data_IF_696634947390
#
_entry.id   IF_696634947390
#
_cell.length_a   1.000
_cell.length_b   1.000
_cell.length_c   1.000
_cell.angle_alpha   90.00
_cell.angle_beta   90.00
_cell.angle_gamma   90.00
#
_symmetry.space_group_name_H-M   'P 1'
#
loop_
_entity.id
_entity.type
_entity.pdbx_description
1 polymer ?
#
# COMPACT_ATOMS: atom_id res chain seq x y z
N UNK A 1 87.88 -26.36 -36.20
CA UNK A 1 86.81 -26.63 -34.89
C UNK A 1 85.93 -25.77 -34.30
N UNK A 2 84.43 -26.36 -34.95
CA UNK A 2 83.18 -26.35 -34.65
C UNK A 2 82.43 -26.87 -33.91
N UNK A 3 81.65 -25.95 -32.88
CA UNK A 3 80.94 -26.34 -31.74
C UNK A 3 79.62 -26.51 -31.79
N UNK A 4 78.99 -27.52 -32.45
CA UNK A 4 77.31 -27.53 -32.14
C UNK A 4 76.58 -27.20 -31.43
N UNK A 5 75.43 -26.65 -30.92
CA UNK A 5 74.35 -26.00 -30.44
C UNK A 5 73.73 -26.94 -30.03
N UNK A 6 72.89 -27.55 -29.73
CA UNK A 6 71.51 -28.34 -29.48
C UNK A 6 70.19 -27.57 -29.38
N UNK A 7 69.42 -28.25 -29.92
CA UNK A 7 68.17 -27.29 -30.09
C UNK A 7 67.37 -27.18 -28.86
N UNK A 8 66.91 -26.13 -29.08
CA UNK A 8 65.71 -26.42 -27.68
C UNK A 8 64.16 -26.82 -28.19
N UNK A 9 63.45 -27.16 -27.64
CA UNK A 9 62.78 -28.12 -27.48
C UNK A 9 61.47 -27.12 -27.21
N UNK A 10 60.59 -26.72 -27.79
CA UNK A 10 59.72 -25.84 -27.66
C UNK A 10 58.27 -26.89 -26.81
N UNK A 11 58.24 -26.03 -25.67
CA UNK A 11 57.10 -26.44 -24.62
C UNK A 11 55.60 -25.80 -25.57
N UNK A 12 55.23 -26.59 -26.00
CA UNK A 12 53.86 -26.28 -25.94
C UNK A 12 52.78 -25.99 -24.89
N UNK A 13 52.45 -24.21 -24.56
CA UNK A 13 51.61 -23.96 -23.62
C UNK A 13 50.47 -24.33 -24.16
N UNK A 14 50.06 -25.33 -23.24
CA UNK A 14 48.43 -25.86 -23.34
C UNK A 14 47.70 -24.95 -22.92
N UNK A 15 46.94 -23.56 -23.44
CA UNK A 15 46.03 -22.82 -23.07
C UNK A 15 44.64 -23.47 -22.55
N UNK A 16 44.50 -23.46 -21.00
CA UNK A 16 43.30 -24.24 -20.29
C UNK A 16 42.10 -22.81 -20.54
N UNK A 17 41.07 -23.46 -20.48
CA UNK A 17 39.69 -23.21 -21.26
C UNK A 17 40.23 -21.91 -19.98
N UNK A 18 39.62 -20.41 -21.39
CA UNK A 18 38.83 -19.20 -20.53
C UNK A 18 38.02 -19.51 -19.82
N UNK A 19 38.14 -19.73 -18.48
CA UNK A 19 36.75 -18.91 -18.20
C UNK A 19 36.29 -17.26 -18.61
N UNK A 20 35.45 -17.74 -19.45
CA UNK A 20 34.79 -16.21 -19.67
C UNK A 20 34.04 -15.12 -18.24
N UNK A 21 34.79 -15.05 -17.46
CA UNK A 21 34.59 -13.73 -16.42
C UNK A 21 33.31 -12.69 -17.01
N UNK A 22 32.11 -13.82 -16.74
CA UNK A 22 30.95 -13.26 -16.85
C UNK A 22 30.95 -11.77 -15.40
N UNK A 23 31.30 -10.66 -15.93
CA UNK A 23 31.43 -9.69 -14.77
C UNK A 23 29.73 -9.74 -13.73
N UNK A 24 30.26 -9.35 -12.09
CA UNK A 24 29.04 -9.61 -11.76
C UNK A 24 27.81 -8.82 -11.85
N UNK A 25 27.09 -9.25 -11.93
CA UNK A 25 25.84 -7.98 -12.05
C UNK A 25 25.48 -6.74 -11.08
N UNK A 26 25.74 -5.62 -12.26
CA UNK A 26 25.81 -4.36 -10.82
C UNK A 26 24.17 -4.19 -11.03
N UNK A 27 24.16 -3.10 -9.85
CA UNK A 27 23.01 -2.94 -9.35
C UNK A 27 22.04 -2.36 -10.17
N UNK A 28 22.16 -1.34 -11.22
CA UNK A 28 21.79 -0.83 -12.49
C UNK A 28 21.03 -2.15 -12.94
N UNK A 29 21.94 -2.88 -13.51
CA UNK A 29 21.59 -4.21 -13.91
C UNK A 29 20.64 -4.75 -13.50
N UNK A 30 20.82 -5.06 -12.05
CA UNK A 30 19.61 -5.84 -11.26
C UNK A 30 18.23 -4.93 -11.05
N UNK A 31 18.63 -3.62 -11.00
CA UNK A 31 17.36 -2.89 -10.80
C UNK A 31 16.79 -2.76 -12.51
N UNK A 32 17.27 -2.77 -13.37
CA UNK A 32 16.38 -2.94 -15.05
C UNK A 32 16.06 -4.48 -15.36
N UNK A 33 16.21 -5.35 -14.79
CA UNK A 33 15.69 -6.65 -14.65
C UNK A 33 14.61 -6.89 -13.29
N UNK A 34 14.57 -5.73 -12.69
CA UNK A 34 13.67 -5.83 -11.64
C UNK A 34 12.46 -5.22 -12.16
N UNK A 35 12.67 -3.61 -12.86
CA UNK A 35 11.76 -3.31 -12.90
C UNK A 35 10.65 -3.72 -14.62
N UNK A 36 11.35 -4.36 -15.17
CA UNK A 36 11.31 -5.26 -16.18
C UNK A 36 10.78 -6.70 -16.11
N UNK A 37 10.57 -6.91 -14.83
CA UNK A 37 10.23 -7.81 -14.35
C UNK A 37 10.84 -9.40 -14.82
N UNK A 38 11.82 -9.62 -15.08
CA UNK A 38 12.57 -10.31 -15.61
C UNK A 38 13.35 -11.30 -14.42
N UNK A 39 12.42 -12.32 -14.14
CA UNK A 39 12.65 -13.13 -12.91
C UNK A 39 13.67 -14.13 -13.68
N UNK A 40 13.99 -14.79 -14.77
CA UNK A 40 15.09 -15.65 -14.82
C UNK A 40 16.31 -14.87 -14.98
N UNK A 41 16.51 -13.49 -14.98
CA UNK A 41 17.70 -12.59 -14.98
C UNK A 41 18.01 -12.40 -13.33
N UNK A 42 17.34 -12.15 -12.64
CA UNK A 42 17.25 -11.93 -10.96
C UNK A 42 17.83 -12.94 -10.62
N UNK A 43 16.66 -14.05 -11.11
CA UNK A 43 17.27 -15.37 -10.37
C UNK A 43 18.88 -15.97 -10.59
N UNK A 44 19.02 -15.79 -11.68
CA UNK A 44 20.39 -15.73 -11.93
C UNK A 44 21.36 -14.60 -10.89
N UNK A 45 21.37 -13.50 -11.23
CA UNK A 45 21.79 -12.24 -10.92
C UNK A 45 22.16 -12.52 -9.55
N UNK A 46 21.12 -13.20 -8.69
CA UNK A 46 21.12 -13.44 -7.30
C UNK A 46 22.05 -14.87 -6.35
N UNK A 47 21.39 -15.79 -7.88
CA UNK A 47 22.60 -16.66 -7.80
C UNK A 47 24.13 -16.44 -7.93
N UNK A 48 24.46 -15.97 -8.48
CA UNK A 48 25.93 -15.30 -9.29
C UNK A 48 26.23 -14.48 -8.33
N UNK A 49 26.08 -13.77 -7.44
CA UNK A 49 25.79 -12.45 -6.49
C UNK A 49 25.20 -12.35 -5.60
N UNK A 50 24.93 -12.57 -4.51
CA UNK A 50 24.27 -13.34 -3.06
C UNK A 50 23.88 -11.58 -2.66
N UNK A 51 25.21 -11.17 -2.76
CA UNK A 51 24.99 -9.73 -2.11
C UNK A 51 24.38 -8.40 -2.33
N UNK A 52 23.71 -8.75 -3.91
CA UNK A 52 22.73 -8.04 -4.42
C UNK A 52 21.65 -7.82 -3.27
N UNK A 53 21.31 -8.85 -2.70
CA UNK A 53 19.57 -8.78 -2.16
C UNK A 53 20.13 -8.13 -0.59
N UNK A 54 21.70 -7.53 -0.22
CA UNK A 54 21.87 -6.42 0.33
C UNK A 54 21.26 -5.13 0.19
N UNK A 55 21.24 -5.34 -1.11
CA UNK A 55 20.63 -3.31 -1.68
C UNK A 55 19.77 -2.91 -0.55
N UNK A 56 20.53 -1.94 -0.47
CA UNK A 56 19.28 -0.60 0.28
C UNK A 56 19.46 0.49 -0.92
N UNK A 57 17.98 0.87 -1.47
CA UNK A 57 18.00 2.34 -1.51
C UNK A 57 18.08 3.40 -0.60
N UNK A 58 18.25 5.01 -1.04
CA UNK A 58 18.26 6.48 -0.31
C UNK A 58 17.14 5.41 0.71
N UNK A 59 16.12 5.19 0.51
CA UNK A 59 14.70 5.19 1.22
C UNK A 59 14.70 3.61 2.23
N UNK A 60 15.76 3.04 2.08
CA UNK A 60 16.03 1.94 2.87
C UNK A 60 15.23 0.83 2.21
N UNK A 61 14.08 0.43 0.69
CA UNK A 61 13.29 0.02 -0.41
C UNK A 61 14.79 -0.97 -0.73
N UNK A 62 14.35 -2.17 -0.66
CA UNK A 62 15.17 -3.74 -1.06
C UNK A 62 14.30 -4.04 -2.64
N UNK A 63 15.00 -4.90 -3.55
CA UNK A 63 14.63 -5.42 -4.94
C UNK A 63 12.74 -5.91 -4.69
N UNK A 64 12.07 -6.18 -3.44
CA UNK A 64 10.96 -6.43 -3.71
C UNK A 64 10.00 -5.35 -3.47
N UNK A 65 10.21 -4.38 -2.53
CA UNK A 65 9.51 -2.72 -2.31
C UNK A 65 10.07 -2.36 -3.81
N UNK A 66 10.52 -2.26 -4.86
CA UNK A 66 11.05 -1.71 -6.04
C UNK A 66 10.05 -2.85 -7.31
N UNK A 67 10.17 -3.59 -6.84
CA UNK A 67 9.52 -4.88 -7.70
C UNK A 67 7.88 -4.38 -7.65
N UNK A 68 7.25 -4.24 -6.43
CA UNK A 68 5.51 -4.37 -6.22
C UNK A 68 5.39 -2.58 -6.34
N UNK A 69 6.27 -1.73 -6.57
CA UNK A 69 6.07 -0.74 -6.23
C UNK A 69 5.49 -0.30 -8.15
N UNK A 70 6.31 -0.99 -9.07
CA UNK A 70 6.07 -1.01 -10.97
C UNK A 70 4.77 -0.81 -10.93
N UNK A 71 4.08 -0.01 -11.40
CA UNK A 71 2.88 0.06 -12.14
C UNK A 71 2.49 -0.62 -12.98
N UNK A 72 1.94 -1.44 -13.69
CA UNK A 72 1.65 -2.72 -14.45
C UNK A 72 0.85 -2.09 -15.29
N UNK A 73 -0.04 -1.27 -15.32
CA UNK A 73 -1.48 -0.61 -15.47
C UNK A 73 -2.35 -1.97 -15.56
N UNK A 74 -3.05 -2.21 -16.99
CA UNK A 74 -4.11 -3.16 -17.01
C UNK A 74 -3.35 -4.42 -17.49
N UNK A 75 -1.91 -4.90 -17.43
CA UNK A 75 -1.53 -5.63 -18.37
C UNK A 75 -1.31 -7.19 -18.14
N UNK A 76 -1.90 -7.87 -17.44
CA UNK A 76 -2.22 -9.41 -17.32
C UNK A 76 -0.53 -9.67 -17.39
N UNK A 77 -0.13 -9.88 -18.38
CA UNK A 77 1.22 -10.62 -18.49
C UNK A 77 2.40 -9.99 -17.47
N UNK A 78 2.46 -8.69 -17.38
CA UNK A 78 3.09 -8.32 -16.42
C UNK A 78 2.89 -8.30 -15.39
N UNK A 79 1.27 -8.63 -14.11
CA UNK A 79 1.51 -9.29 -13.26
C UNK A 79 1.60 -10.18 -13.17
N UNK A 80 1.74 -11.37 -14.02
CA UNK A 80 2.18 -13.12 -13.82
C UNK A 80 3.71 -12.58 -13.55
N UNK A 81 4.70 -11.89 -14.08
CA UNK A 81 5.92 -12.09 -14.06
C UNK A 81 6.58 -11.02 -12.98
N UNK A 82 5.20 -10.10 -12.40
CA UNK A 82 5.79 -9.45 -11.28
C UNK A 82 5.30 -10.20 -10.16
N UNK A 83 4.57 -11.49 -9.96
CA UNK A 83 4.48 -12.07 -9.00
C UNK A 83 5.55 -13.42 -9.16
N UNK A 84 6.09 -13.78 -10.28
CA UNK A 84 7.35 -14.89 -10.52
C UNK A 84 8.69 -13.90 -10.09
N UNK A 85 8.68 -12.74 -10.14
CA UNK A 85 9.67 -11.93 -9.80
C UNK A 85 10.13 -11.72 -8.42
N UNK A 86 8.31 -11.53 -7.78
CA UNK A 86 8.63 -11.02 -6.10
C UNK A 86 9.16 -12.56 -5.87
N UNK A 87 8.49 -13.75 -6.18
CA UNK A 87 8.52 -15.26 -5.43
C UNK A 87 10.20 -15.36 -5.64
N UNK A 88 11.16 -15.05 -6.48
CA UNK A 88 12.14 -15.08 -6.54
C UNK A 88 12.76 -14.59 -5.42
N UNK A 89 12.38 -13.22 -5.53
CA UNK A 89 13.58 -12.03 -4.10
C UNK A 89 12.81 -12.62 -2.83
N UNK A 90 11.44 -13.03 -2.76
CA UNK A 90 11.21 -13.93 -1.02
C UNK A 90 11.98 -15.18 -0.98
N UNK A 91 12.24 -16.00 -1.61
CA UNK A 91 12.51 -17.17 -1.75
C UNK A 91 14.37 -17.12 -2.04
N UNK A 92 14.86 -15.99 -2.25
CA UNK A 92 15.71 -15.67 -1.66
C UNK A 92 16.22 -14.93 -0.67
N UNK A 93 15.74 -15.05 0.62
CA UNK A 93 15.48 -14.53 1.68
C UNK A 93 15.37 -13.46 1.72
N UNK A 94 14.56 -12.51 1.22
CA UNK A 94 14.07 -11.00 1.09
C UNK A 94 12.89 -11.55 2.12
N UNK A 95 13.17 -10.38 3.05
CA UNK A 95 11.43 -10.32 3.82
C UNK A 95 10.08 -9.57 3.83
N UNK A 96 9.36 -10.03 3.04
CA UNK A 96 7.97 -9.78 2.73
C UNK A 96 7.23 -8.75 3.26
N UNK A 97 7.60 -9.04 4.87
CA UNK A 97 7.02 -7.70 5.53
C UNK A 97 8.15 -6.94 6.17
N UNK A 98 9.34 -6.74 5.15
CA UNK A 98 10.35 -5.62 5.34
C UNK A 98 9.85 -4.29 5.44
N UNK A 99 9.83 -2.98 5.97
CA UNK A 99 9.37 -2.13 5.91
C UNK A 99 10.75 -0.87 5.61
N UNK A 100 10.18 -0.39 4.33
CA UNK A 100 10.76 0.98 3.71
C UNK A 100 10.01 2.32 3.88
N UNK A 101 11.05 3.14 3.43
CA UNK A 101 10.49 4.87 3.91
C UNK A 101 9.77 5.04 2.61
N UNK A 102 8.76 5.47 2.29
CA UNK A 102 7.34 6.04 0.84
C UNK A 102 8.20 7.51 1.09
N UNK A 103 7.48 8.30 -0.52
CA UNK A 103 7.80 9.53 -0.05
C UNK A 103 7.78 9.91 0.79
N UNK A 104 7.17 10.02 1.62
CA UNK A 104 6.55 10.84 3.00
C UNK A 104 8.00 10.15 4.10
N UNK A 105 7.50 10.53 5.27
CA UNK A 105 8.35 10.00 6.54
C UNK A 105 7.72 8.75 7.33
N UNK A 106 6.96 8.07 7.08
CA UNK A 106 6.28 6.70 6.96
C UNK A 106 6.59 5.46 6.03
N UNK A 107 6.93 4.62 7.35
CA UNK A 107 7.63 3.45 6.53
C UNK A 107 6.40 2.41 5.70
N UNK A 108 6.71 1.71 5.12
CA UNK A 108 5.54 0.67 4.57
C UNK A 108 6.04 -0.53 3.99
N UNK A 109 5.50 -1.58 3.66
CA UNK A 109 5.68 -2.60 3.47
C UNK A 109 5.74 -3.44 1.59
N UNK A 110 6.35 -4.09 1.36
CA UNK A 110 6.05 -3.89 -0.05
C UNK A 110 4.89 -4.16 -0.33
N UNK A 111 3.81 -4.91 0.34
CA UNK A 111 2.35 -4.80 0.10
C UNK A 111 1.53 -3.91 -0.51
N UNK A 112 2.12 -2.64 0.58
CA UNK A 112 1.82 -1.34 0.18
C UNK A 112 2.43 -0.66 -1.09
N UNK A 113 3.11 -1.23 -1.11
CA UNK A 113 3.61 -0.81 -2.55
C UNK A 113 3.12 -1.48 -3.40
N UNK A 114 2.29 -2.50 -3.44
CA UNK A 114 1.67 -3.13 -4.92
C UNK A 114 0.76 -2.59 -4.61
N UNK A 115 -0.11 -1.99 -3.78
CA UNK A 115 -1.40 -1.53 -4.05
C UNK A 115 -1.33 -0.13 -4.15
N UNK A 116 -0.64 0.86 -3.14
CA UNK A 116 -0.59 2.28 -3.61
C UNK A 116 0.38 2.66 -4.95
N UNK A 117 1.43 2.00 -5.24
CA UNK A 117 1.95 2.53 -6.41
C UNK A 117 1.90 1.60 -7.69
N UNK A 118 1.86 0.14 -7.21
CA UNK A 118 1.56 -0.87 -8.47
C UNK A 118 0.60 -1.01 -8.94
N UNK A 119 -0.67 -0.94 -8.50
CA UNK A 119 -1.55 -1.50 -9.02
C UNK A 119 -2.01 -2.64 -9.29
N UNK A 120 -1.54 -3.72 -8.39
CA UNK A 120 -1.21 -4.65 -8.99
C UNK A 120 -1.87 -5.54 -7.93
N UNK A 121 -3.09 -5.68 -8.23
CA UNK A 121 -4.04 -6.85 -7.62
C UNK A 121 -3.69 -8.20 -7.37
N UNK A 122 -3.03 -8.88 -8.48
CA UNK A 122 -2.90 -9.99 -8.06
C UNK A 122 -1.07 -9.97 -7.67
N UNK A 123 -0.45 -9.58 -7.57
CA UNK A 123 0.73 -9.77 -6.63
C UNK A 123 0.54 -9.23 -5.40
N UNK A 124 -0.42 -8.49 -4.69
CA UNK A 124 -1.09 -8.02 -4.04
C UNK A 124 -1.46 -9.44 -2.85
N UNK A 125 -2.62 -10.03 -3.64
CA UNK A 125 -3.12 -11.45 -3.38
C UNK A 125 -2.07 -12.20 -3.10
N UNK A 126 -0.85 -12.74 -3.89
CA UNK A 126 0.12 -13.20 -4.12
C UNK A 126 0.79 -12.97 -2.33
N UNK A 127 1.10 -11.71 -2.08
CA UNK A 127 2.03 -11.57 -1.12
C UNK A 127 1.20 -11.75 0.08
N UNK A 128 -0.51 -11.49 0.37
CA UNK A 128 -1.14 -11.52 1.44
C UNK A 128 -1.36 -13.19 1.85
N UNK A 129 -1.40 -14.02 0.62
CA UNK A 129 -1.37 -15.72 0.82
C UNK A 129 0.41 -15.93 1.45
N UNK A 130 1.10 -15.37 0.87
CA UNK A 130 2.66 -15.52 1.49
C UNK A 130 2.78 -14.75 3.04
N UNK A 131 1.85 -14.66 3.87
CA UNK A 131 2.09 -14.27 5.32
C UNK A 131 2.16 -12.65 4.92
N UNK A 132 2.15 -11.66 3.99
CA UNK A 132 2.57 -10.10 4.18
C UNK A 132 1.15 -9.66 5.18
N UNK A 133 1.28 -8.85 6.33
CA UNK A 133 0.61 -8.01 6.66
C UNK A 133 0.17 -7.23 6.08
N UNK A 134 -0.90 -7.20 6.51
CA UNK A 134 -1.90 -5.82 5.37
C UNK A 134 -2.19 -4.38 6.24
N UNK A 135 -1.30 -4.19 6.91
CA UNK A 135 -0.97 -3.11 7.64
C UNK A 135 -0.80 -1.83 7.01
N UNK A 136 -1.98 -0.75 6.92
CA UNK A 136 -1.74 0.58 6.44
C UNK A 136 -2.12 0.61 4.96
N UNK A 137 -2.55 -0.59 4.09
CA UNK A 137 -2.68 -1.09 2.48
C UNK A 137 -4.17 -0.15 2.85
N UNK A 138 -4.93 -0.13 3.59
CA UNK A 138 -6.55 -0.26 3.47
C UNK A 138 -6.78 1.53 3.18
N UNK A 139 -5.97 2.35 3.97
CA UNK A 139 -5.91 4.09 3.33
C UNK A 139 -5.63 4.42 2.16
N UNK A 140 -4.57 3.44 1.60
CA UNK A 140 -3.91 3.28 0.36
C UNK A 140 -4.90 3.20 -0.43
N UNK A 141 -5.46 2.04 -0.57
CA UNK A 141 -6.59 1.04 -1.36
C UNK A 141 -7.93 2.83 -1.37
N UNK A 142 -8.34 3.13 -0.13
CA UNK A 142 -9.22 3.93 0.05
C UNK A 142 -8.71 5.39 -0.93
N UNK A 143 -7.61 6.37 -0.66
CA UNK A 143 -6.97 6.97 -1.53
C UNK A 143 -7.10 6.26 -3.02
N UNK A 144 -6.58 5.42 -3.27
CA UNK A 144 -6.56 4.98 -4.57
C UNK A 144 -8.45 4.72 -5.43
N UNK A 145 -9.08 5.13 -4.62
CA UNK A 145 -10.43 4.23 -4.58
C UNK A 145 -10.48 3.10 -5.70
N UNK A 146 -9.40 2.22 -4.91
CA UNK A 146 -9.62 0.83 -5.33
C UNK A 146 -10.64 -0.08 -4.73
N UNK A 147 -11.83 -0.26 -5.05
CA UNK A 147 -12.53 -0.83 -4.25
C UNK A 147 -12.26 -2.18 -4.28
N UNK A 148 -11.87 -3.31 -5.43
CA UNK A 148 -11.11 -4.53 -5.57
C UNK A 148 -10.07 -4.78 -4.15
N UNK A 149 -8.82 -3.93 -4.07
CA UNK A 149 -8.24 -3.79 -3.30
C UNK A 149 -8.51 -3.61 -1.77
N UNK A 150 -9.68 -2.96 -1.48
CA UNK A 150 -10.44 -2.99 -0.45
C UNK A 150 -10.66 -3.77 0.06
N UNK A 151 -11.71 -4.94 -0.67
CA UNK A 151 -12.40 -6.03 -0.59
C UNK A 151 -11.42 -7.16 -0.13
N UNK A 152 -10.64 -7.41 -1.38
CA UNK A 152 -8.97 -8.28 -0.61
C UNK A 152 -8.08 -8.24 1.03
N UNK A 153 -8.03 -6.78 1.38
CA UNK A 153 -7.15 -6.17 2.31
C UNK A 153 -8.13 -7.19 3.45
N UNK A 154 -9.60 -6.28 3.44
CA UNK A 154 -10.30 -6.74 4.32
C UNK A 154 -10.74 -8.40 4.62
N UNK A 155 -10.48 -8.87 3.12
CA UNK A 155 -10.72 -10.33 3.85
C UNK A 155 -9.86 -11.22 3.64
N UNK A 156 -8.57 -10.69 4.28
CA UNK A 156 -7.29 -10.78 4.50
C UNK A 156 -7.08 -10.06 5.93
N UNK A 157 -8.26 -9.93 6.54
CA UNK A 157 -8.00 -9.50 7.99
C UNK A 157 -7.30 -8.14 8.20
N UNK A 158 -7.22 -7.03 7.41
CA UNK A 158 -7.21 -5.83 7.83
C UNK A 158 -8.33 -5.13 8.57
N UNK A 159 -7.60 -5.03 9.70
CA UNK A 159 -8.91 -3.59 10.00
C UNK A 159 -9.37 -2.76 9.84
N UNK A 160 -10.93 -2.48 9.20
CA UNK A 160 -11.01 -1.43 8.58
C UNK A 160 -11.19 -0.17 9.13
N UNK A 161 -10.69 -0.21 10.39
CA UNK A 161 -11.15 1.06 11.50
C UNK A 161 -9.28 1.15 11.62
N UNK A 162 -8.57 0.71 11.36
CA UNK A 162 -7.16 1.21 11.21
C UNK A 162 -6.73 2.65 11.24
N UNK A 163 -6.22 3.37 12.44
CA UNK A 163 -6.12 4.64 12.17
C UNK A 163 -4.55 4.84 12.73
N UNK A 164 -4.06 3.91 13.17
CA UNK A 164 -2.47 3.56 13.34
C UNK A 164 -1.41 4.47 12.68
N UNK A 165 -2.01 4.39 10.97
CA UNK A 165 -0.74 4.68 9.77
C UNK A 165 0.04 6.06 10.17
N UNK A 166 -0.55 6.87 11.02
CA UNK A 166 0.54 8.59 11.85
C UNK A 166 0.49 8.55 13.00
N UNK A 167 1.36 8.76 13.71
CA UNK A 167 2.18 9.73 14.67
C UNK A 167 2.06 11.32 14.20
N UNK A 168 1.94 11.20 12.92
CA UNK A 168 1.90 12.61 12.55
C UNK A 168 0.50 13.19 11.73
N UNK A 169 -0.44 12.12 11.64
CA UNK A 169 -1.74 12.32 10.91
C UNK A 169 -2.96 12.48 12.04
N UNK A 170 -3.96 13.20 11.78
CA UNK A 170 -4.62 13.32 12.70
C UNK A 170 -5.53 12.35 13.45
N UNK A 171 -5.04 11.04 13.06
CA UNK A 171 -5.63 9.63 13.71
C UNK A 171 -6.94 9.66 12.98
N UNK A 172 -6.50 9.15 11.22
CA UNK A 172 -7.78 9.16 10.43
C UNK A 172 -7.66 7.43 9.93
N UNK A 173 -8.84 7.41 10.64
CA UNK A 173 -9.12 5.88 9.64
C UNK A 173 -9.32 5.87 8.22
N UNK A 174 -9.67 4.78 7.44
CA UNK A 174 -9.22 4.86 5.84
C UNK A 174 -11.01 5.43 5.48
N UNK A 175 -12.06 5.24 6.39
CA UNK A 175 -13.10 5.87 5.64
C UNK A 175 -13.05 7.12 6.25
N UNK A 176 -12.31 7.79 7.20
CA UNK A 176 -12.30 9.61 7.38
C UNK A 176 -11.69 10.01 6.31
N UNK A 177 -10.79 9.16 6.03
CA UNK A 177 -9.83 9.48 4.55
C UNK A 177 -10.44 9.59 3.36
N UNK A 178 -11.47 8.66 3.33
CA UNK A 178 -11.80 8.25 1.76
C UNK A 178 -13.04 9.89 1.72
N UNK A 179 -13.56 9.83 3.11
CA UNK A 179 -14.54 10.93 3.17
C UNK A 179 -13.78 12.50 3.20
N UNK A 180 -12.78 12.70 4.00
CA UNK A 180 -11.81 13.70 3.47
C UNK A 180 -11.31 13.98 2.04
N UNK A 181 -11.17 12.93 1.42
CA UNK A 181 -11.09 13.25 -0.21
C UNK A 181 -11.84 13.39 -0.83
N UNK A 182 -13.20 13.03 -0.84
CA UNK A 182 -14.15 12.83 -1.67
C UNK A 182 -14.39 11.43 -2.33
N UNK A 183 -13.75 10.74 -1.77
CA UNK A 183 -13.97 9.34 -2.40
C UNK A 183 -15.16 8.57 -1.84
N UNK A 184 -16.16 9.23 -2.18
CA UNK A 184 -17.25 8.46 -1.95
C UNK A 184 -17.68 7.49 -1.64
N UNK A 185 -17.52 6.05 -3.18
CA UNK A 185 -17.75 5.07 -3.54
C UNK A 185 -16.76 4.08 -2.26
N UNK A 186 -15.75 4.79 -2.20
CA UNK A 186 -14.42 3.92 -1.23
C UNK A 186 -15.10 3.98 0.10
N UNK A 187 -16.14 5.51 0.87
CA UNK A 187 -16.40 5.41 2.11
C UNK A 187 -17.56 4.44 1.89
N UNK A 188 -18.48 4.40 1.01
CA UNK A 188 -19.32 3.71 1.09
C UNK A 188 -18.89 1.88 1.28
N UNK A 189 -18.12 1.55 0.31
CA UNK A 189 -17.42 0.10 0.43
C UNK A 189 -17.01 -0.32 1.64
N UNK A 190 -15.87 0.89 2.29
CA UNK A 190 -15.94 0.71 3.92
C UNK A 190 -16.78 0.64 4.93
N UNK A 191 -17.89 1.77 4.74
CA UNK A 191 -19.32 1.13 5.64
C UNK A 191 -19.92 -0.03 5.03
N UNK A 192 -19.68 -0.59 4.58
CA UNK A 192 -20.64 -1.92 3.89
C UNK A 192 -19.57 -3.01 4.63
N UNK A 193 -18.05 -2.99 4.70
CA UNK A 193 -17.28 -4.11 5.58
C UNK A 193 -17.41 -3.36 6.84
N UNK A 194 -18.23 -2.75 7.70
CA UNK A 194 -17.93 -2.68 9.04
C UNK A 194 -17.28 -1.46 9.50
N UNK A 195 -16.92 -0.41 8.57
CA UNK A 195 -16.19 0.71 8.86
C UNK A 195 -17.20 1.48 10.41
N UNK A 196 -16.47 1.70 11.28
CA UNK A 196 -17.64 2.97 12.22
C UNK A 196 -17.70 4.13 11.65
N UNK A 197 -18.86 4.34 10.79
CA UNK A 197 -19.38 5.78 10.31
C UNK A 197 -19.36 6.76 11.15
N UNK A 198 -18.86 6.47 12.72
CA UNK A 198 -19.27 7.71 13.74
C UNK A 198 -17.62 7.53 14.72
N UNK A 199 -16.62 7.04 13.60
CA UNK A 199 -15.41 7.58 13.89
C UNK A 199 -15.30 9.02 13.98
N UNK A 200 -14.29 9.52 14.80
CA UNK A 200 -13.67 10.72 15.50
C UNK A 200 -12.77 10.72 15.90
N UNK A 201 -11.60 11.85 14.41
CA UNK A 201 -10.36 12.14 14.71
C UNK A 201 -9.62 12.54 15.77
N UNK A 202 -9.04 13.03 15.64
CA UNK A 202 -7.94 13.97 17.03
C UNK A 202 -8.67 15.05 17.35
N UNK A 203 -9.32 15.83 16.49
CA UNK A 203 -9.83 17.09 16.42
C UNK A 203 -11.71 16.82 16.63
N UNK A 204 -11.97 15.36 17.22
CA UNK A 204 -13.12 15.16 17.42
C UNK A 204 -14.14 15.17 16.31
N UNK A 205 -14.00 15.74 14.90
CA UNK A 205 -14.38 15.48 13.91
C UNK A 205 -14.84 14.15 13.00
N UNK A 206 -16.31 14.03 12.49
CA UNK A 206 -16.50 12.63 12.42
C UNK A 206 -16.89 13.73 10.57
N UNK A 207 -17.28 12.23 9.88
CA UNK A 207 -17.81 12.11 8.62
C UNK A 207 -18.22 13.43 7.89
N UNK A 208 -19.87 13.42 8.93
CA UNK A 208 -20.66 14.72 8.81
C UNK A 208 -19.77 16.37 9.05
N UNK A 209 -19.19 16.36 9.49
CA UNK A 209 -18.58 17.32 9.76
C UNK A 209 -17.19 18.00 8.80
N UNK A 210 -16.69 17.06 8.37
CA UNK A 210 -15.80 16.97 7.23
C UNK A 210 -16.75 17.14 5.67
N UNK A 211 -17.48 16.48 5.61
CA UNK A 211 -18.85 17.08 4.44
C UNK A 211 -19.13 18.56 4.73
N UNK A 212 -19.77 18.41 5.77
CA UNK A 212 -20.28 20.27 5.94
C UNK A 212 -18.89 21.10 5.92
N UNK A 213 -17.93 21.05 6.58
CA UNK A 213 -16.82 21.95 6.13
C UNK A 213 -16.37 21.91 4.60
N UNK A 214 -16.23 21.14 3.80
CA UNK A 214 -16.05 20.82 2.46
C UNK A 214 -17.13 21.65 1.90
N UNK A 215 -17.79 21.44 1.97
CA UNK A 215 -19.13 22.34 0.95
C UNK A 215 -19.94 20.41 0.66
N UNK A 216 -19.37 19.36 0.59
CA UNK A 216 -20.04 18.44 -0.58
C UNK A 216 -20.90 18.14 -0.09
N UNK A 217 -20.99 17.51 -1.91
CA UNK A 217 -22.48 17.11 -2.35
C UNK A 217 -23.38 16.61 -1.06
N UNK A 218 -24.41 17.48 -1.02
CA UNK A 218 -25.83 16.92 -0.33
C UNK A 218 -26.29 15.55 -0.41
N UNK A 219 -26.25 14.66 -1.48
CA UNK A 219 -26.36 13.47 -1.85
C UNK A 219 -25.89 12.54 -1.18
N UNK A 220 -24.57 12.47 -0.18
CA UNK A 220 -23.95 11.70 0.07
C UNK A 220 -24.13 11.17 1.44
N UNK A 221 -24.83 12.54 1.98
CA UNK A 221 -24.91 12.30 2.86
C UNK A 221 -26.21 11.10 3.65
N UNK A 222 -27.58 10.72 2.55
CA UNK A 222 -27.83 9.55 2.65
C UNK A 222 -27.34 8.29 3.23
N UNK A 223 -26.28 8.16 2.13
CA UNK A 223 -25.44 6.74 3.01
C UNK A 223 -24.98 7.10 4.26
N UNK A 224 -24.60 7.90 5.20
CA UNK A 224 -23.74 8.15 6.45
C UNK A 224 -25.70 7.97 7.32
N UNK A 225 -26.13 8.09 7.30
CA UNK A 225 -27.57 8.58 7.51
C UNK A 225 -27.94 6.52 7.96
N UNK A 226 -27.84 6.09 6.42
CA UNK A 226 -28.13 4.40 6.28
C UNK A 226 -27.52 3.65 7.13
N UNK A 227 -25.95 4.02 7.27
CA UNK A 227 -24.81 3.39 8.41
C UNK A 227 -25.16 3.99 10.00
N UNK A 228 -26.31 4.62 10.33
CA UNK A 228 -26.69 5.15 11.81
C UNK A 228 -25.35 6.07 12.36
N UNK A 229 -25.25 7.33 11.28
CA UNK A 229 -24.08 8.32 11.55
C UNK A 229 -24.95 9.22 12.77
N UNK A 230 -24.04 9.55 13.71
CA UNK A 230 -24.75 10.65 14.72
C UNK A 230 -24.23 12.26 14.52
N UNK A 231 -25.78 12.60 14.78
CA UNK A 231 -25.61 13.86 14.46
C UNK A 231 -25.28 14.79 16.05
N UNK A 232 -25.00 14.14 16.60
CA UNK A 232 -25.19 14.93 18.06
C UNK A 232 -23.56 14.25 18.87
N UNK A 233 -22.84 14.03 17.76
CA UNK A 233 -20.79 13.76 18.33
C UNK A 233 -20.47 15.56 18.13
N UNK A 234 -19.94 15.88 19.47
CA UNK A 234 -19.31 17.01 19.39
C UNK A 234 -17.82 17.01 18.88
N UNK A 235 -17.23 17.95 18.08
CA UNK A 235 -15.76 18.23 17.59
C UNK A 235 -15.13 19.09 18.87
N UNK A 236 -13.95 19.09 18.90
CA UNK A 236 -13.03 19.49 19.85
C UNK A 236 -13.63 21.09 20.68
N UNK A 237 -14.10 21.53 19.60
CA UNK A 237 -15.15 22.86 19.78
C UNK A 237 -16.50 23.00 20.14
N UNK A 238 -16.55 21.87 20.63
CA UNK A 238 -18.19 21.36 21.44
C UNK A 238 -19.42 21.61 20.04
N UNK A 239 -18.78 21.48 18.86
CA UNK A 239 -20.27 21.55 18.00
C UNK A 239 -20.30 20.48 17.06
N UNK A 240 -21.54 20.09 17.44
CA UNK A 240 -21.97 18.83 16.30
C UNK A 240 -22.72 19.19 15.16
N UNK A 241 -22.23 18.11 13.87
CA UNK A 241 -22.73 18.19 12.49
C UNK A 241 -23.97 18.80 12.65
N UNK A 242 -25.55 18.35 13.63
CA UNK A 242 -26.66 18.67 13.31
C UNK A 242 -26.97 20.23 13.26
N UNK A 243 -26.28 20.63 14.81
CA UNK A 243 -26.35 21.71 14.64
C UNK A 243 -26.03 22.60 13.73
N UNK A 244 -24.92 22.16 12.76
CA UNK A 244 -24.40 22.92 11.56
C UNK A 244 -25.09 23.30 10.35
N UNK A 245 -25.96 21.55 10.33
CA UNK A 245 -26.96 21.36 9.47
C UNK A 245 -28.50 22.44 9.61
N UNK A 246 -28.90 22.69 10.63
CA UNK A 246 -29.47 23.24 11.18
C UNK A 246 -29.47 24.49 10.98
N UNK A 247 -28.17 25.09 10.84
CA UNK A 247 -28.44 26.62 10.33
C UNK A 247 -28.33 26.63 9.19
N UNK A 248 -28.12 26.02 8.12
CA UNK A 248 -28.18 26.02 6.49
C UNK A 248 -29.46 26.58 6.15
N UNK A 249 -29.62 27.28 5.39
CA UNK A 249 -30.49 28.06 4.69
C UNK A 249 -31.50 27.05 3.93
N UNK A 250 -31.21 25.87 3.06
CA UNK A 250 -31.15 24.50 2.52
C UNK A 250 -32.14 23.63 3.64
N UNK A 251 -33.46 23.69 3.45
CA UNK A 251 -34.58 22.47 4.33
C UNK A 251 -33.92 21.07 3.63
N UNK A 252 -32.83 20.86 2.94
CA UNK A 252 -32.92 19.07 2.65
C UNK A 252 -31.81 18.84 3.84
N UNK A 253 -30.75 19.93 4.43
CA UNK A 253 -29.60 20.01 5.45
C UNK A 253 -30.75 20.05 6.81
N UNK A 254 -31.98 20.43 7.07
CA UNK A 254 -33.00 20.66 8.65
C UNK A 254 -33.07 19.36 8.40
N UNK A 255 -33.92 18.68 7.34
CA UNK A 255 -34.48 17.08 7.57
C UNK A 255 -33.14 16.30 7.68
N UNK A 256 -32.32 16.46 7.08
CA UNK A 256 -31.36 15.10 7.03
C UNK A 256 -30.68 15.21 8.66
N UNK A 257 -30.58 16.81 9.86
CA UNK A 257 -30.26 17.05 10.56
C UNK A 257 -30.97 15.94 11.80
N UNK A 258 -32.44 16.37 11.36
CA UNK A 258 -33.47 15.08 12.18
C UNK A 258 -33.42 13.39 12.26
N UNK A 259 -32.91 13.42 11.02
CA UNK A 259 -32.64 11.74 10.53
C UNK A 259 -31.01 11.19 11.32
N UNK A 260 -30.22 11.98 11.19
CA UNK A 260 -29.02 11.76 12.37
C UNK A 260 -29.17 11.31 13.55
N UNK A 261 -29.07 10.04 13.83
CA UNK A 261 -28.89 9.37 15.01
C UNK A 261 -28.60 10.07 16.05
N UNK A 262 -28.94 10.26 17.40
CA UNK A 262 -28.83 10.70 18.81
C UNK A 262 -28.29 9.38 19.30
N UNK A 263 -27.36 9.36 19.96
CA UNK A 263 -27.00 8.13 21.18
C UNK A 263 -28.39 7.61 21.86
N UNK A 264 -28.20 6.14 21.58
CA UNK A 264 -29.54 5.64 22.86
C UNK A 264 -29.25 6.59 23.81
N UNK A 265 -30.22 6.60 24.84
CA UNK A 265 -30.22 7.05 25.99
C UNK A 265 -30.22 6.51 26.61
N UNK A 266 -28.92 5.87 27.24
CA UNK A 266 -28.89 4.79 28.20
C UNK A 266 -29.41 4.80 28.87
N UNK A 267 -30.62 3.63 29.19
CA UNK A 267 -31.57 3.04 30.28
C UNK A 267 -30.88 3.47 31.87
N UNK A 268 -31.45 4.09 32.65
CA UNK A 268 -30.54 4.34 33.74
C UNK A 268 -30.88 2.26 34.20
N UNK A 269 -29.95 2.02 34.85
CA UNK A 269 -29.03 0.46 35.39
C UNK A 269 -30.41 0.88 36.46
N UNK A 270 -31.64 -0.11 36.73
CA UNK A 270 -32.31 0.24 37.82
C UNK A 270 -31.39 -0.61 38.91
#
# INVERSE_FOLDING_TARGET
MARSRPAGRALASQSGPSHSGQGLVSKPKMLAMVRSMDSKGVARAVKENPELLQHRDTRGRNWLHLCCGVDIGADHRKAADSIRTAEVLVDSGLSINQEAFTEGKWKATPLWFAIARGRNLPLAEYLLKRGSTPNYCLWAAAFNRDIPAIRLLVGHGADVNDSSVDDLAENESPFLGAIKWSHFEAAEELLKLGADVNYQDRKGMTAPHYMLKKGSDKRFFPMLIAHGARGDLKNSQGVCAAELMRKKRDADFRKMAAQLGTSPRRKPVE
#
